data_IF_541870799041
#
_entry.id   IF_541870799041
#
_cell.length_a   1.000
_cell.length_b   1.000
_cell.length_c   1.000
_cell.angle_alpha   90.00
_cell.angle_beta   90.00
_cell.angle_gamma   90.00
#
_symmetry.space_group_name_H-M   'P 1'
#
loop_
_entity.id
_entity.type
_entity.pdbx_description
1 polymer ?
#
# COMPACT_ATOMS: atom_id res chain seq x y z
N UNK A 1 22.31 -16.35 -49.21
CA UNK A 1 21.57 -16.93 -47.38
C UNK A 1 23.01 -16.45 -46.96
N UNK A 2 22.29 -16.12 -45.48
CA UNK A 2 22.87 -16.17 -44.27
C UNK A 2 22.20 -15.55 -43.33
N UNK A 3 21.28 -15.41 -42.69
CA UNK A 3 20.62 -14.74 -41.78
C UNK A 3 21.12 -14.86 -40.34
N UNK A 4 21.55 -13.29 -39.94
CA UNK A 4 22.00 -13.70 -38.27
C UNK A 4 21.18 -12.91 -37.62
N UNK A 5 20.45 -14.20 -36.85
CA UNK A 5 19.28 -13.73 -35.96
C UNK A 5 20.46 -13.25 -34.38
N UNK A 6 19.69 -12.07 -34.00
CA UNK A 6 20.10 -12.02 -32.52
C UNK A 6 19.14 -11.76 -31.61
N UNK A 7 18.90 -12.95 -31.13
CA UNK A 7 17.76 -13.06 -30.21
C UNK A 7 18.21 -12.48 -28.84
N UNK A 8 17.79 -11.56 -28.43
CA UNK A 8 18.07 -10.98 -27.19
C UNK A 8 16.78 -10.50 -26.39
N UNK A 9 17.00 -11.69 -25.66
CA UNK A 9 16.05 -12.12 -24.60
C UNK A 9 16.04 -10.93 -23.65
N UNK A 10 15.34 -9.79 -23.97
CA UNK A 10 14.93 -8.68 -23.00
C UNK A 10 14.17 -9.66 -21.72
N UNK A 11 14.73 -9.74 -20.73
CA UNK A 11 14.10 -10.45 -19.46
C UNK A 11 13.99 -9.47 -18.83
N UNK A 12 11.55 -9.70 -19.11
CA UNK A 12 10.93 -8.98 -18.79
C UNK A 12 11.01 -9.69 -17.01
N UNK A 13 12.12 -9.22 -16.51
CA UNK A 13 11.61 -9.65 -14.53
C UNK A 13 10.09 -9.30 -14.19
N UNK A 14 9.42 -9.85 -14.78
CA UNK A 14 8.10 -10.46 -14.12
C UNK A 14 8.74 -10.71 -12.73
N UNK A 15 9.16 -9.80 -11.86
CA UNK A 15 8.63 -10.83 -10.35
C UNK A 15 7.88 -11.34 -9.70
N UNK A 16 8.23 -12.50 -10.09
CA UNK A 16 6.79 -13.28 -9.48
C UNK A 16 6.60 -12.81 -8.24
N UNK A 17 6.05 -12.14 -8.37
CA UNK A 17 5.30 -11.07 -6.76
C UNK A 17 4.57 -12.63 -6.09
N UNK A 18 5.23 -12.97 -4.67
CA UNK A 18 5.66 -14.26 -3.88
C UNK A 18 4.07 -14.07 -3.60
N UNK A 19 3.81 -15.55 -3.51
CA UNK A 19 2.10 -15.81 -2.49
C UNK A 19 2.11 -14.96 -1.73
N UNK A 20 2.90 -14.69 -0.67
CA UNK A 20 3.14 -13.87 0.51
C UNK A 20 2.96 -12.64 -0.14
N UNK A 21 3.65 -11.91 -0.60
CA UNK A 21 3.28 -10.48 -0.96
C UNK A 21 2.06 -9.90 -1.50
N UNK A 22 1.67 -11.19 -2.18
CA UNK A 22 -0.46 -10.45 -2.95
C UNK A 22 -0.94 -11.07 -1.60
N UNK A 23 -1.08 -11.57 -0.69
CA UNK A 23 -2.36 -11.86 0.36
C UNK A 23 -1.58 -10.65 1.58
N UNK A 24 -0.70 -10.26 1.81
CA UNK A 24 -0.13 -9.12 2.57
C UNK A 24 -0.81 -7.57 1.75
N UNK A 25 -0.54 -7.53 0.79
CA UNK A 25 -1.04 -6.59 0.02
C UNK A 25 -2.47 -6.87 -0.11
N UNK A 26 -3.20 -7.70 -0.03
CA UNK A 26 -4.62 -7.82 -0.07
C UNK A 26 -5.17 -7.66 1.60
N UNK A 27 -4.52 -8.08 2.53
CA UNK A 27 -5.15 -7.90 3.57
C UNK A 27 -5.23 -6.20 4.23
N UNK A 28 -3.99 -5.45 3.36
CA UNK A 28 -3.43 -4.22 4.24
C UNK A 28 -4.38 -3.52 3.31
N UNK A 29 -5.01 -3.63 2.01
CA UNK A 29 -6.04 -2.69 1.26
C UNK A 29 -7.41 -2.93 2.17
N UNK A 30 -7.73 -4.36 2.44
CA UNK A 30 -8.63 -4.63 3.21
C UNK A 30 -9.38 -4.05 4.74
N UNK A 31 -8.29 -3.34 5.05
CA UNK A 31 -8.34 -2.68 7.12
C UNK A 31 -9.59 -1.59 6.26
N UNK A 32 -10.42 -1.81 7.80
CA UNK A 32 -11.49 -0.93 7.66
C UNK A 32 -10.60 0.41 8.25
N UNK A 33 -11.36 1.37 8.00
CA UNK A 33 -11.02 2.88 8.25
C UNK A 33 -9.79 3.54 7.67
N UNK A 34 -9.22 2.59 6.87
CA UNK A 34 -7.73 3.22 5.99
C UNK A 34 -8.83 4.14 5.22
N UNK A 35 -7.77 5.20 5.40
CA UNK A 35 -8.19 6.63 4.26
C UNK A 35 -7.40 7.08 3.13
N UNK A 36 -8.09 8.33 2.12
CA UNK A 36 -6.68 8.40 1.31
C UNK A 36 -5.24 8.77 1.86
N UNK A 37 -4.99 9.68 2.87
CA UNK A 37 -4.09 9.59 3.64
C UNK A 37 -3.12 8.63 4.44
N UNK A 38 -4.52 7.77 4.75
CA UNK A 38 -2.99 6.75 5.03
C UNK A 38 -2.17 6.15 3.90
N UNK A 39 -0.94 5.63 4.31
CA UNK A 39 -0.18 5.56 3.16
C UNK A 39 0.77 4.14 4.34
N UNK A 40 0.76 2.82 3.86
CA UNK A 40 1.11 1.81 4.19
C UNK A 40 2.12 1.10 3.18
N UNK A 41 3.71 0.44 3.61
CA UNK A 41 4.26 -0.18 2.61
C UNK A 41 4.77 -1.30 3.22
N UNK A 42 5.66 -2.55 2.63
CA UNK A 42 6.08 -3.82 3.14
C UNK A 42 6.90 -3.96 2.58
N UNK A 43 7.66 -5.07 3.10
CA UNK A 43 8.76 -6.03 2.36
C UNK A 43 8.45 -7.35 2.94
N UNK A 44 9.14 -7.99 2.62
CA UNK A 44 9.12 -9.53 2.78
C UNK A 44 10.67 -10.41 2.68
N UNK A 45 11.13 -10.87 3.60
CA UNK A 45 12.27 -11.72 3.80
C UNK A 45 12.03 -12.80 3.46
N UNK A 46 13.18 -13.53 3.05
CA UNK A 46 13.21 -14.74 2.23
C UNK A 46 13.13 -15.91 3.78
N UNK A 47 13.00 -15.70 4.95
CA UNK A 47 12.83 -16.33 5.96
C UNK A 47 10.99 -15.59 6.71
N UNK A 48 10.49 -15.26 5.84
CA UNK A 48 8.85 -15.06 5.98
C UNK A 48 8.93 -13.97 6.91
N UNK A 49 9.96 -12.97 7.77
CA UNK A 49 9.84 -12.01 8.54
C UNK A 49 9.21 -10.34 7.45
N UNK A 50 7.73 -9.72 8.13
CA UNK A 50 7.03 -8.75 7.11
C UNK A 50 7.38 -7.57 8.03
N UNK A 51 8.65 -6.58 7.43
CA UNK A 51 8.57 -5.11 7.80
C UNK A 51 7.13 -4.43 7.16
N UNK A 52 6.80 -4.00 8.36
CA UNK A 52 5.66 -2.37 7.64
C UNK A 52 6.29 -1.28 7.90
N UNK A 53 5.62 -0.38 6.90
CA UNK A 53 6.79 0.90 7.15
C UNK A 53 5.29 2.05 6.38
N UNK A 54 5.06 3.65 6.99
CA UNK A 54 4.61 4.21 6.53
C UNK A 54 3.89 4.94 6.98
N UNK A 55 2.69 5.78 6.90
CA UNK A 55 2.25 6.64 8.07
C UNK A 55 0.66 6.68 7.94
N UNK A 56 0.24 6.81 9.17
CA UNK A 56 -1.37 6.68 9.08
C UNK A 56 -2.02 7.55 9.99
N UNK A 57 -3.35 7.96 9.93
CA UNK A 57 -3.83 9.41 10.65
C UNK A 57 -4.57 8.46 11.71
N UNK A 58 -4.70 7.25 11.71
CA UNK A 58 -5.08 6.69 12.97
C UNK A 58 -4.49 5.29 14.02
N UNK A 59 -4.55 5.51 14.84
CA UNK A 59 -3.41 4.37 15.80
C UNK A 59 -4.23 3.18 15.66
N UNK A 60 -5.22 3.25 15.47
CA UNK A 60 -5.82 1.79 15.60
C UNK A 60 -5.28 1.02 14.17
N UNK A 61 -5.48 1.55 13.03
CA UNK A 61 -4.77 0.95 11.87
C UNK A 61 -3.64 0.86 12.06
N UNK A 62 -2.08 1.20 12.43
CA UNK A 62 -0.88 1.10 12.83
C UNK A 62 -1.31 -0.60 13.30
N UNK A 63 -1.95 -0.89 14.34
CA UNK A 63 -2.08 -2.24 15.30
C UNK A 63 -2.63 -2.96 14.37
N UNK A 64 -3.85 -2.73 13.70
CA UNK A 64 -4.48 -3.63 12.82
C UNK A 64 -3.65 -4.27 11.60
N UNK A 65 -3.06 -3.43 11.27
CA UNK A 65 -2.31 -3.95 9.96
C UNK A 65 -1.16 -5.34 10.54
N UNK A 66 -0.45 -4.54 11.98
CA UNK A 66 0.15 -5.17 11.99
C UNK A 66 -0.47 -6.96 12.26
N UNK A 67 -1.88 -6.94 13.13
CA UNK A 67 -2.50 -8.57 13.24
C UNK A 67 -2.80 -9.00 12.43
N UNK A 68 -3.42 -8.13 10.87
CA UNK A 68 -4.00 -8.83 9.53
C UNK A 68 -2.82 -9.81 9.32
N UNK A 69 -2.01 -8.90 8.79
CA UNK A 69 -0.83 -9.19 8.43
C UNK A 69 0.16 -10.42 9.09
N UNK A 70 -0.27 -10.61 10.88
CA UNK A 70 0.39 -11.98 11.31
C UNK A 70 -0.19 -12.66 11.40
N UNK A 71 -1.53 -12.98 10.47
CA UNK A 71 -2.30 -13.79 10.25
C UNK A 71 -2.40 -14.61 9.06
N UNK A 72 -1.18 -13.72 7.95
CA UNK A 72 -1.32 -14.77 6.73
C UNK A 72 -0.30 -15.37 6.97
N UNK A 73 -0.71 -16.55 6.08
CA UNK A 73 0.29 -17.69 5.93
C UNK A 73 1.81 -17.71 5.59
N UNK A 74 3.15 -18.29 6.17
CA UNK A 74 4.14 -17.88 5.62
C UNK A 74 4.41 -16.67 6.75
N UNK A 75 3.92 -15.81 7.51
CA UNK A 75 4.67 -14.68 7.66
C UNK A 75 4.94 -15.44 9.10
N UNK A 76 6.57 -15.07 9.84
CA UNK A 76 6.66 -16.12 10.89
C UNK A 76 6.90 -14.63 11.88
N UNK A 77 7.40 -13.46 11.57
CA UNK A 77 7.15 -12.06 12.18
C UNK A 77 6.95 -10.85 11.74
N UNK A 78 6.12 -10.08 12.04
CA UNK A 78 5.89 -8.36 11.76
C UNK A 78 6.41 -7.68 12.51
N UNK A 79 7.74 -6.70 11.93
CA UNK A 79 8.03 -5.67 12.33
C UNK A 79 7.85 -4.51 11.96
N UNK A 80 6.57 -3.61 12.89
CA UNK A 80 5.79 -3.00 12.34
C UNK A 80 6.26 -1.37 12.83
N UNK A 81 6.76 -0.37 11.60
CA UNK A 81 8.01 0.87 11.59
C UNK A 81 6.36 1.88 11.61
N UNK A 82 5.48 1.84 11.13
CA UNK A 82 4.27 2.33 10.99
C UNK A 82 4.11 3.24 12.07
N UNK A 83 4.53 5.16 11.15
CA UNK A 83 3.85 6.13 12.36
C UNK A 83 3.11 6.48 12.61
N UNK A 84 2.33 6.83 13.52
CA UNK A 84 0.86 7.49 13.38
C UNK A 84 1.50 9.22 13.94
N UNK A 85 0.81 9.65 12.50
CA UNK A 85 0.89 10.72 12.36
C UNK A 85 0.00 12.09 13.83
N UNK A 86 0.21 12.78 14.23
CA UNK A 86 0.20 13.39 15.35
C UNK A 86 -1.55 13.96 15.06
N UNK A 87 -2.48 14.64 15.82
CA UNK A 87 -3.51 15.45 16.05
C UNK A 87 -3.00 16.30 15.59
N UNK A 88 -3.63 16.93 14.55
CA UNK A 88 -3.47 18.36 14.18
C UNK A 88 -4.47 19.01 13.50
N UNK A 89 -5.14 19.79 13.90
CA UNK A 89 -6.60 20.69 13.33
C UNK A 89 -6.21 21.42 12.34
N UNK A 90 -4.93 22.05 11.82
CA UNK A 90 -4.22 22.81 10.80
C UNK A 90 -4.55 21.53 9.87
N UNK A 91 -3.67 20.22 9.92
CA UNK A 91 -3.54 19.33 8.94
C UNK A 91 -4.66 18.61 8.79
N UNK A 92 -5.73 18.51 9.48
CA UNK A 92 -7.37 18.12 9.09
C UNK A 92 -8.08 18.85 8.42
N UNK A 93 -7.84 20.37 8.44
CA UNK A 93 -8.15 21.27 7.71
C UNK A 93 -7.04 21.29 6.33
N UNK A 94 -5.94 20.88 6.19
CA UNK A 94 -5.75 20.80 4.92
C UNK A 94 -5.99 19.43 4.45
N UNK A 95 -6.18 18.61 5.16
CA UNK A 95 -6.41 17.01 4.16
C UNK A 95 -7.95 17.19 3.89
N UNK A 96 -8.36 18.11 4.40
CA UNK A 96 -10.13 18.02 4.11
C UNK A 96 -10.18 19.09 2.80
N UNK A 97 -9.23 20.01 2.78
CA UNK A 97 -9.39 20.87 1.10
C UNK A 97 -8.54 20.02 0.58
N UNK A 98 -7.29 19.37 0.67
CA UNK A 98 -6.74 18.61 -0.46
C UNK A 98 -7.77 17.26 -0.95
N UNK A 99 -8.48 16.61 -0.38
CA UNK A 99 -9.49 15.75 -0.59
C UNK A 99 -10.35 16.41 -1.44
N UNK A 100 -11.12 17.54 -1.35
CA UNK A 100 -11.85 18.04 -2.19
C UNK A 100 -11.12 19.23 -3.03
N UNK A 101 -10.16 19.25 -3.73
CA UNK A 101 -9.42 19.81 -4.50
C UNK A 101 -9.54 18.54 -5.61
N UNK A 102 -8.32 17.46 -5.40
CA UNK A 102 -8.08 16.24 -5.66
C UNK A 102 -9.59 15.33 -6.64
N UNK A 103 -10.70 15.09 -5.78
CA UNK A 103 -11.63 14.58 -6.15
C UNK A 103 -12.95 15.42 -6.40
N UNK A 104 -12.64 16.65 -6.74
CA UNK A 104 -13.18 17.42 -7.26
C UNK A 104 -13.02 17.66 -8.36
N UNK A 105 -11.54 17.79 -9.08
CA UNK A 105 -11.23 17.94 -9.86
C UNK A 105 -11.98 17.10 -11.20
N UNK A 106 -12.28 17.60 -12.13
CA UNK A 106 -13.20 16.82 -13.18
C UNK A 106 -12.39 15.84 -13.93
N UNK A 107 -10.87 15.61 -14.60
CA UNK A 107 -10.57 14.68 -14.94
C UNK A 107 -9.92 13.23 -13.37
N UNK A 108 -9.96 13.77 -12.47
CA UNK A 108 -9.91 12.59 -11.40
C UNK A 108 -11.05 12.22 -10.45
N UNK A 109 -12.24 13.02 -10.84
CA UNK A 109 -13.66 12.72 -10.59
C UNK A 109 -13.80 11.06 -10.49
N UNK A 110 -13.51 10.29 -11.45
CA UNK A 110 -13.47 9.05 -11.94
C UNK A 110 -13.01 8.16 -10.54
N UNK A 111 -11.86 8.83 -9.86
CA UNK A 111 -11.41 7.92 -8.87
C UNK A 111 -11.90 8.40 -7.42
N UNK A 112 -13.04 8.91 -7.56
CA UNK A 112 -13.78 9.15 -6.19
C UNK A 112 -15.05 8.43 -6.27
N UNK A 113 -15.70 7.43 -7.10
CA UNK A 113 -16.65 6.56 -7.39
C UNK A 113 -15.73 5.39 -6.84
N UNK A 114 -15.31 4.74 -6.15
CA UNK A 114 -14.84 3.54 -6.15
C UNK A 114 -14.78 3.69 -4.29
N UNK A 115 -15.76 2.68 -3.41
CA UNK A 115 -15.24 2.47 -2.39
C UNK A 115 -13.78 2.55 -1.58
N UNK A 116 -12.88 1.96 -2.21
CA UNK A 116 -11.80 1.71 -2.40
C UNK A 116 -11.17 2.90 -3.10
N UNK A 117 -10.10 4.00 -2.46
CA UNK A 117 -9.88 5.12 -3.57
C UNK A 117 -8.93 4.88 -3.91
N UNK A 118 -8.49 4.95 -5.14
CA UNK A 118 -6.72 4.38 -5.77
C UNK A 118 -5.79 4.88 -5.44
N UNK A 119 -6.41 6.45 -5.03
CA UNK A 119 -5.23 7.18 -5.04
C UNK A 119 -4.98 7.57 -3.61
N UNK A 120 -3.38 7.14 -3.02
CA UNK A 120 -2.94 7.82 -1.50
C UNK A 120 -2.53 9.04 -1.93
N UNK A 121 -2.21 9.53 -0.95
CA UNK A 121 -1.49 11.34 -0.94
C UNK A 121 -0.85 11.37 0.75
#
# INVERSE_FOLDING_TARGET
MFALSLTAAASTSDQSVSPIEKKVSHELNMLPYSNVFDYMTFSVDQNGKVTLNGKVTNPVLKSDAAKVVKRVEGVELVENDIQVLPVSFFDDGLRARLYRTIYGYGPLQRYSLGVNKPIRI
#
